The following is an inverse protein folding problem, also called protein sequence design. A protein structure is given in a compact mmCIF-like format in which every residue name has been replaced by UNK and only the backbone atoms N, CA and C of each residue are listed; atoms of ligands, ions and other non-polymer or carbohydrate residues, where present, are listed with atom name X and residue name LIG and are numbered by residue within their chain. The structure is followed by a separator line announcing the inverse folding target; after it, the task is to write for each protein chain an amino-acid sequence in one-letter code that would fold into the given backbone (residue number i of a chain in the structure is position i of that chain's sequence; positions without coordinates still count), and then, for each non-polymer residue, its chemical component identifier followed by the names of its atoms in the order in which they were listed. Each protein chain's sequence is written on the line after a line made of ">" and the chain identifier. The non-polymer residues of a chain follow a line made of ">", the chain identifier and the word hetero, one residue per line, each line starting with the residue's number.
data_IF_662168027681
#
_entry.id   IF_662168027681
#
_cell.length_a   1.000
_cell.length_b   1.000
_cell.length_c   1.000
_cell.angle_alpha   90.00
_cell.angle_beta   90.00
_cell.angle_gamma   90.00
#
_symmetry.space_group_name_H-M   'P 1'
#
loop_
_entity.id
_entity.type
_entity.pdbx_description
1 polymer ?
#
# COMPACT_ATOMS: atom_id res chain seq x y z
N UNK A 1 7.73 -7.95 -29.70
CA UNK A 1 7.42 -7.83 -29.52
C UNK A 1 7.70 -7.87 -28.67
N UNK A 2 7.74 -7.63 -28.56
CA UNK A 2 7.55 -7.26 -27.39
C UNK A 2 7.84 -6.91 -27.45
N UNK A 3 7.39 -6.82 -27.25
CA UNK A 3 8.04 -6.98 -26.94
C UNK A 3 7.99 -6.09 -26.25
N UNK A 4 7.79 -5.79 -26.26
CA UNK A 4 7.82 -5.47 -25.73
C UNK A 4 7.72 -5.26 -25.54
N UNK A 5 7.92 -4.93 -25.17
CA UNK A 5 7.76 -4.45 -24.34
C UNK A 5 7.87 -3.78 -24.16
N UNK A 6 8.43 -3.61 -23.79
CA UNK A 6 8.49 -3.33 -23.75
C UNK A 6 9.21 -2.23 -23.54
N UNK A 7 9.23 -1.43 -23.41
CA UNK A 7 9.69 -1.27 -23.24
C UNK A 7 10.07 -0.46 -23.24
N UNK A 8 9.31 0.06 -22.96
CA UNK A 8 10.10 0.86 -22.25
C UNK A 8 10.67 0.65 -21.28
N UNK A 9 11.13 0.03 -21.64
CA UNK A 9 11.67 -0.22 -20.31
C UNK A 9 12.76 0.35 -20.20
N UNK A 10 13.32 1.06 -20.62
CA UNK A 10 14.13 1.58 -20.51
C UNK A 10 14.21 2.33 -20.01
N UNK A 11 13.33 3.08 -19.73
CA UNK A 11 13.71 4.39 -18.99
C UNK A 11 14.70 4.14 -18.05
N UNK A 12 14.31 3.34 -16.97
CA UNK A 12 15.51 3.55 -15.82
C UNK A 12 16.22 1.77 -15.95
N UNK A 13 15.97 1.68 -16.88
CA UNK A 13 16.73 0.16 -17.61
C UNK A 13 16.06 -0.64 -16.94
N UNK A 14 15.11 -0.86 -15.52
CA UNK A 14 15.07 -1.83 -15.34
C UNK A 14 13.41 -2.25 -14.94
N UNK A 15 12.41 -2.65 -15.93
CA UNK A 15 11.02 -2.63 -15.75
C UNK A 15 10.51 -3.07 -14.43
N UNK A 16 11.22 -3.99 -13.51
CA UNK A 16 10.67 -4.42 -11.94
C UNK A 16 11.09 -4.12 -11.54
N UNK A 17 11.95 -2.96 -11.38
CA UNK A 17 12.31 -1.82 -10.65
C UNK A 17 11.02 -1.24 -10.55
N UNK A 18 10.94 -0.31 -11.57
CA UNK A 18 9.63 0.69 -12.05
C UNK A 18 8.10 0.24 -11.46
N UNK A 19 7.71 -1.30 -11.83
CA UNK A 19 6.86 -2.12 -11.23
C UNK A 19 6.80 -2.08 -9.54
N UNK A 20 7.68 -2.18 -9.26
CA UNK A 20 8.19 -2.18 -7.61
C UNK A 20 7.69 -0.51 -7.25
N UNK A 21 8.19 0.31 -8.13
CA UNK A 21 8.12 1.67 -7.25
C UNK A 21 6.50 2.06 -7.74
N UNK A 22 6.17 1.85 -8.40
CA UNK A 22 4.17 2.22 -8.38
C UNK A 22 3.94 1.14 -7.92
N UNK A 23 3.86 -0.20 -7.67
CA UNK A 23 3.45 -0.50 -6.80
C UNK A 23 3.12 -0.23 -4.63
N UNK A 24 4.31 0.53 -4.62
CA UNK A 24 4.69 1.39 -3.16
C UNK A 24 4.04 2.28 -3.57
N UNK A 25 3.95 2.86 -4.39
CA UNK A 25 2.94 4.76 -4.51
C UNK A 25 1.44 4.43 -4.00
N UNK A 26 0.91 3.19 -5.16
CA UNK A 26 -0.62 2.20 -5.25
C UNK A 26 -0.60 1.97 -4.01
N UNK A 27 0.35 2.02 -3.31
CA UNK A 27 0.00 1.27 -1.97
C UNK A 27 0.05 2.32 -0.62
N UNK A 28 -0.08 3.75 -1.66
CA UNK A 28 0.53 4.66 0.05
C UNK A 28 1.35 4.59 0.53
N UNK A 29 2.39 4.23 0.11
CA UNK A 29 3.33 4.29 0.90
C UNK A 29 4.30 5.89 1.02
N UNK A 30 4.87 6.24 1.74
CA UNK A 30 5.65 7.62 1.39
C UNK A 30 6.76 8.30 0.79
N UNK A 31 6.82 8.79 0.77
CA UNK A 31 8.38 9.01 -0.31
C UNK A 31 9.30 8.59 0.54
N UNK A 32 9.17 8.96 1.83
CA UNK A 32 10.24 8.53 2.99
C UNK A 32 10.61 7.04 2.83
N UNK A 33 8.92 6.51 2.89
CA UNK A 33 9.25 4.40 2.90
C UNK A 33 9.71 4.43 1.08
N UNK A 34 9.15 5.13 0.77
CA UNK A 34 9.51 4.40 -0.89
C UNK A 34 11.34 4.76 -1.28
N UNK A 35 11.95 5.38 -0.28
CA UNK A 35 13.37 5.93 -0.30
C UNK A 35 13.86 4.56 0.19
N UNK A 36 13.35 4.31 1.21
CA UNK A 36 14.18 3.60 2.52
C UNK A 36 13.90 1.94 2.02
N UNK A 37 13.09 1.78 1.78
CA UNK A 37 12.39 0.41 0.33
C UNK A 37 13.68 0.16 -0.66
N UNK A 38 13.91 1.41 -1.54
CA UNK A 38 14.57 1.42 -2.80
C UNK A 38 16.01 1.08 -2.12
N UNK A 39 16.58 1.62 -1.41
CA UNK A 39 17.95 1.81 -0.75
C UNK A 39 18.35 0.68 -0.57
N UNK A 40 17.44 -0.42 0.19
CA UNK A 40 17.79 -1.42 0.54
C UNK A 40 17.75 -2.95 -0.79
N UNK A 41 17.07 -2.32 -1.68
CA UNK A 41 17.16 -3.49 -2.95
C UNK A 41 18.61 -3.93 -3.07
N UNK A 42 18.63 -4.86 -3.19
CA UNK A 42 19.63 -6.00 -3.48
C UNK A 42 20.40 -6.41 -2.69
N UNK A 43 19.95 -5.75 -1.34
CA UNK A 43 20.85 -5.61 0.01
C UNK A 43 20.31 -6.69 1.52
N UNK A 44 19.08 -6.44 1.43
CA UNK A 44 18.35 -6.91 2.70
C UNK A 44 17.28 -7.14 2.77
N UNK A 45 16.52 -8.71 1.95
CA UNK A 45 15.20 -8.50 1.50
C UNK A 45 14.72 -8.62 2.68
N UNK A 46 14.95 -9.22 3.82
CA UNK A 46 14.30 -9.22 5.31
C UNK A 46 13.43 -7.74 5.43
N UNK A 47 14.83 -6.71 5.81
CA UNK A 47 13.93 -5.42 6.00
C UNK A 47 13.27 -4.75 5.21
N UNK A 48 13.38 -5.22 3.82
CA UNK A 48 12.05 -4.64 2.57
C UNK A 48 10.92 -5.35 3.36
N UNK A 49 11.03 -6.52 3.62
CA UNK A 49 10.07 -7.62 3.81
C UNK A 49 9.08 -6.61 5.62
N UNK A 50 10.20 -6.48 6.23
CA UNK A 50 9.79 -5.66 7.42
C UNK A 50 9.05 -4.34 6.93
N UNK A 51 9.61 -3.54 6.42
CA UNK A 51 8.92 -2.37 5.96
C UNK A 51 7.13 -2.75 5.06
N UNK A 52 7.86 -3.48 4.19
CA UNK A 52 6.18 -3.86 4.00
C UNK A 52 5.39 -4.07 4.62
N UNK A 53 5.44 -5.54 5.57
CA UNK A 53 4.38 -5.93 6.92
C UNK A 53 4.16 -4.59 7.79
N UNK A 54 5.23 -3.70 7.84
CA UNK A 54 4.61 -2.66 8.74
C UNK A 54 3.93 -2.01 8.76
N UNK A 55 3.89 -1.47 7.33
CA UNK A 55 2.64 -0.33 6.30
C UNK A 55 1.70 -1.33 6.41
N UNK A 56 1.36 -2.43 5.58
CA UNK A 56 0.46 -3.20 5.81
C UNK A 56 -0.75 -3.58 7.34
N UNK A 57 0.56 -3.66 8.27
CA UNK A 57 -0.14 -3.96 9.61
C UNK A 57 -0.57 -1.98 9.78
N UNK A 58 0.11 -0.93 9.77
CA UNK A 58 -0.78 0.57 10.28
C UNK A 58 -1.97 0.28 9.09
N UNK A 59 -1.90 -0.32 7.86
CA UNK A 59 -3.28 0.03 7.13
C UNK A 59 -4.60 -0.86 7.46
N UNK A 60 -4.03 -1.59 8.56
CA UNK A 60 -5.45 -2.58 9.17
C UNK A 60 -5.91 -2.52 10.18
N UNK A 61 -4.59 -1.36 11.29
CA UNK A 61 -5.05 -0.85 12.19
C UNK A 61 -6.12 0.34 11.56
N UNK A 62 -6.12 1.17 10.76
CA UNK A 62 -6.59 2.14 9.82
C UNK A 62 -8.39 1.52 9.66
N UNK A 63 -7.71 0.42 9.12
CA UNK A 63 -9.14 -0.35 8.76
C UNK A 63 -10.25 -0.37 9.92
N UNK A 64 -9.84 -1.15 10.92
CA UNK A 64 -10.09 -1.96 12.27
C UNK A 64 -10.96 -0.42 12.69
N UNK A 65 -10.20 0.88 12.49
CA UNK A 65 -11.10 1.81 13.15
C UNK A 65 -11.80 2.69 12.80
N UNK A 66 -11.86 2.51 11.25
CA UNK A 66 -13.25 3.08 10.70
C UNK A 66 -14.12 2.08 10.21
N UNK A 67 -14.06 0.49 10.63
CA UNK A 67 -15.18 0.02 10.63
C UNK A 67 -15.71 -0.02 12.24
N UNK A 68 -15.03 0.30 12.80
CA UNK A 68 -16.04 0.63 14.38
C UNK A 68 -16.69 1.86 14.51
N UNK A 69 -16.02 2.44 13.13
CA UNK A 69 -16.57 4.40 13.66
C UNK A 69 -18.00 4.06 12.54
N UNK A 70 -17.76 2.86 11.61
CA UNK A 70 -18.95 2.40 10.89
C UNK A 70 -20.12 1.86 11.79
N UNK A 71 -19.88 1.10 12.35
CA UNK A 71 -20.30 0.08 13.02
C UNK A 71 -21.30 1.23 14.10
N UNK A 72 -20.49 2.22 14.29
CA UNK A 72 -21.56 3.11 15.68
C UNK A 72 -22.30 3.69 15.03
N UNK A 73 -21.98 4.47 13.45
CA UNK A 73 -22.68 4.89 12.78
C UNK A 73 -24.27 3.93 12.58
N UNK A 74 -24.15 2.41 12.09
CA UNK A 74 -24.90 2.02 11.31
C UNK A 74 -26.05 1.57 13.27
N UNK A 75 -25.51 1.50 14.07
CA UNK A 75 -26.24 1.64 14.87
C UNK A 75 -26.95 2.87 15.09
N UNK A 76 -26.59 3.53 15.21
CA UNK A 76 -27.18 4.62 15.27
C UNK A 76 -28.60 5.18 14.63
N UNK A 77 -28.45 4.90 13.06
CA UNK A 77 -29.25 4.64 11.87
C UNK A 77 -30.11 3.56 12.51
N UNK A 78 -29.93 2.60 13.21
CA UNK A 78 -30.39 1.45 13.04
C UNK A 78 -31.89 1.83 14.38
N UNK A 79 -31.31 2.71 15.40
CA UNK A 79 -32.08 3.05 16.29
C UNK A 79 -32.97 4.21 16.11
N UNK A 80 -32.70 4.95 15.28
CA UNK A 80 -33.45 5.96 14.35
C UNK A 80 -34.39 5.45 13.27
N UNK A 81 -34.33 4.58 12.72
CA UNK A 81 -35.33 4.15 11.80
C UNK A 81 -36.20 3.22 12.47
N UNK A 82 -35.80 2.60 13.77
CA UNK A 82 -36.67 2.11 14.57
C UNK A 82 -37.64 2.76 15.72
N UNK A 83 -37.54 3.99 15.71
CA UNK A 83 -37.57 5.05 16.79
C UNK A 83 -39.50 5.34 16.67
N UNK A 84 -40.16 4.07 15.93
CA UNK A 84 -41.81 4.71 15.90
C UNK A 84 -42.23 3.77 17.27
#
# INVERSE_FOLDING_TARGET
>A
MGKNKTAKQEISGNPYAYTVLQNLKDAGCTDEMVEKFMALQDRDEEQQLRLLSGHRKNLLERLHREEKRIDCLDYLIYQMQNKK
#
